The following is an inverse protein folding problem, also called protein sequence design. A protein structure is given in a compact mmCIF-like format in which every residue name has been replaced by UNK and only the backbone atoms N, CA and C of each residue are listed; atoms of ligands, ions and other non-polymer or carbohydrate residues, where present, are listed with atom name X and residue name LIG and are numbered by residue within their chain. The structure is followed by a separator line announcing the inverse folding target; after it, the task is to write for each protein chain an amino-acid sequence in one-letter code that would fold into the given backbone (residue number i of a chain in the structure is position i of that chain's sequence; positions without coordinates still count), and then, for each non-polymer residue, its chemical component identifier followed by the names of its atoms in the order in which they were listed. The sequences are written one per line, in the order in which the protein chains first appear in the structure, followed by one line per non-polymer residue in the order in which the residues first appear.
data_IF_646548348556
#
_entry.id   IF_646548348556
#
_cell.length_a   1.000
_cell.length_b   1.000
_cell.length_c   1.000
_cell.angle_alpha   90.00
_cell.angle_beta   90.00
_cell.angle_gamma   90.00
#
_symmetry.space_group_name_H-M   'P 1'
#
loop_
_entity.id
_entity.type
_entity.pdbx_description
1 polymer ?
#
# COMPACT_ATOMS: atom_id res chain seq x y z
N UNK A 1 0.93 8.24 -11.29
CA UNK A 1 2.06 7.31 -10.18
C UNK A 1 2.36 7.97 -9.19
N UNK A 2 1.96 7.76 -8.03
CA UNK A 2 2.43 8.25 -6.36
C UNK A 2 1.34 9.51 -6.34
N UNK A 3 2.35 10.45 -7.13
CA UNK A 3 2.17 11.95 -7.14
C UNK A 3 0.40 12.24 -7.10
N UNK A 4 -0.28 11.39 -8.11
CA UNK A 4 -1.92 11.50 -8.76
C UNK A 4 -2.37 11.00 -7.62
N UNK A 5 -1.92 10.19 -6.35
CA UNK A 5 -2.89 9.51 -5.40
C UNK A 5 -2.66 10.27 -3.88
N UNK A 6 -1.43 10.45 -4.17
CA UNK A 6 -1.06 11.19 -2.89
C UNK A 6 -0.73 12.21 -2.19
N UNK A 7 -0.88 13.28 -4.05
CA UNK A 7 -0.52 14.77 -3.91
C UNK A 7 1.07 15.14 -3.81
N UNK A 8 1.09 16.54 -3.39
CA UNK A 8 2.38 16.95 -3.43
C UNK A 8 3.16 16.54 -2.01
N UNK A 9 3.76 15.28 -1.91
CA UNK A 9 4.68 14.53 -0.76
C UNK A 9 5.76 14.50 -1.37
N UNK A 10 7.05 15.05 -1.00
CA UNK A 10 8.25 14.44 -0.90
C UNK A 10 8.59 13.43 0.09
N UNK A 11 8.72 12.46 -0.83
CA UNK A 11 9.60 11.22 -0.58
C UNK A 11 10.72 11.39 0.42
N UNK A 12 10.91 10.46 1.52
CA UNK A 12 12.25 10.41 1.53
C UNK A 12 13.19 9.53 1.17
N UNK A 13 14.51 9.74 0.94
CA UNK A 13 15.29 8.35 0.13
C UNK A 13 15.82 8.23 1.03
N UNK A 14 15.75 6.26 1.26
CA UNK A 14 16.23 5.43 2.14
C UNK A 14 17.53 4.84 1.03
N UNK A 15 18.67 3.93 1.63
CA UNK A 15 18.97 3.17 1.24
C UNK A 15 18.48 2.16 0.06
N UNK A 16 17.72 1.39 -0.38
CA UNK A 16 16.85 0.71 -1.05
C UNK A 16 15.62 1.40 -1.76
N UNK A 17 15.44 2.23 -1.63
CA UNK A 17 14.11 3.41 -2.33
C UNK A 17 13.62 4.74 -1.58
N UNK A 18 12.47 4.82 -1.79
CA UNK A 18 11.32 6.08 -0.93
C UNK A 18 10.59 5.31 0.23
N UNK A 19 10.58 6.45 0.92
CA UNK A 19 9.39 6.08 2.26
C UNK A 19 8.48 7.36 1.73
N UNK A 20 6.94 6.87 1.61
CA UNK A 20 6.11 8.38 1.74
C UNK A 20 5.49 7.65 3.25
N UNK A 21 5.43 9.51 3.71
CA UNK A 21 4.38 9.24 5.09
C UNK A 21 3.02 10.14 4.79
N UNK A 22 2.05 9.76 4.52
CA UNK A 22 1.19 10.75 4.24
C UNK A 22 -0.47 10.24 4.69
N UNK A 23 -1.43 10.70 4.88
CA UNK A 23 -2.73 10.60 5.47
C UNK A 23 -3.41 10.24 4.18
N UNK A 24 -3.85 8.67 4.14
CA UNK A 24 -4.94 8.36 3.13
C UNK A 24 -6.06 7.38 4.10
N UNK A 25 -7.19 7.37 3.44
CA UNK A 25 -8.18 6.85 3.61
C UNK A 25 -8.04 5.25 2.98
N UNK A 26 -7.79 4.66 4.34
CA UNK A 26 -7.85 2.78 4.50
C UNK A 26 -9.36 2.57 3.99
N UNK A 27 -9.09 1.58 2.79
CA UNK A 27 -10.59 1.00 2.13
C UNK A 27 -10.20 0.08 1.20
N UNK A 28 -10.93 -1.00 0.87
CA UNK A 28 -10.82 -2.14 -0.22
C UNK A 28 -10.26 -1.21 -1.65
N UNK A 29 -10.74 -0.29 -2.05
CA UNK A 29 -10.13 0.24 -3.32
C UNK A 29 -8.78 0.89 -2.95
N UNK A 30 -8.64 1.35 -1.60
CA UNK A 30 -7.10 1.87 -1.74
C UNK A 30 -5.93 0.20 -1.83
N UNK A 31 -6.70 -0.72 -0.88
CA UNK A 31 -5.80 -2.00 -1.16
C UNK A 31 -5.86 -2.67 -2.54
N UNK A 32 -6.62 -2.71 -3.20
CA UNK A 32 -7.07 -3.08 -4.93
C UNK A 32 -5.92 -2.33 -5.68
N UNK A 33 -5.82 -1.06 -5.29
CA UNK A 33 -4.68 -0.13 -6.19
C UNK A 33 -3.62 -0.47 -5.31
N UNK A 34 -3.31 -0.52 -4.21
CA UNK A 34 -1.89 -1.19 -3.70
C UNK A 34 -1.26 -2.65 -4.39
N UNK A 35 -2.47 -3.17 -4.79
CA UNK A 35 -2.23 -4.46 -5.57
C UNK A 35 -1.55 -4.44 -7.16
N UNK A 36 -1.68 -3.47 -7.56
CA UNK A 36 -1.52 -2.88 -9.32
C UNK A 36 0.24 -2.54 -9.32
N UNK A 37 0.78 -2.49 -7.57
CA UNK A 37 2.40 -2.40 -8.11
C UNK A 37 2.97 -3.79 -7.65
N UNK A 38 2.23 -5.03 -7.30
CA UNK A 38 2.93 -6.28 -7.69
C UNK A 38 3.93 -6.28 -6.58
N UNK A 39 3.36 -5.87 -5.10
CA UNK A 39 4.75 -5.67 -4.16
C UNK A 39 5.79 -5.04 -4.23
N UNK A 40 5.88 -4.20 -5.00
CA UNK A 40 6.59 -2.99 -5.06
C UNK A 40 6.42 -1.75 -4.31
N UNK A 41 5.47 -1.78 -4.01
CA UNK A 41 4.88 -0.95 -2.94
C UNK A 41 4.32 -1.62 -1.72
N UNK A 42 4.97 -0.89 -0.55
CA UNK A 42 4.60 -1.94 0.65
C UNK A 42 4.14 -0.90 1.91
N UNK A 43 3.42 -1.39 2.89
CA UNK A 43 3.02 -0.98 4.07
C UNK A 43 4.15 -0.76 5.03
N UNK A 44 4.42 -0.13 5.39
CA UNK A 44 5.27 0.09 6.48
C UNK A 44 4.71 -0.27 7.88
N UNK A 45 3.85 0.74 7.96
CA UNK A 45 3.41 1.06 8.92
C UNK A 45 2.17 1.72 8.89
N UNK A 46 1.15 1.84 9.87
CA UNK A 46 0.59 0.92 11.32
C UNK A 46 0.53 -0.44 10.84
N UNK A 47 1.15 -1.22 11.84
CA UNK A 47 1.21 -2.74 11.43
C UNK A 47 -0.47 -3.27 11.67
N UNK A 48 -1.16 -3.07 12.37
CA UNK A 48 -2.38 -2.97 12.05
C UNK A 48 -2.86 -2.88 10.48
N UNK A 49 -2.86 -1.91 9.80
CA UNK A 49 -2.87 -1.40 7.93
C UNK A 49 -2.54 -2.53 7.48
N UNK A 50 -1.15 -2.65 7.67
CA UNK A 50 -0.51 -3.81 6.92
C UNK A 50 -0.94 -5.23 7.17
N UNK A 51 -1.25 -5.85 8.41
CA UNK A 51 -2.05 -6.56 8.20
C UNK A 51 -3.42 -6.75 7.74
N UNK A 52 -4.37 -5.71 8.10
CA UNK A 52 -5.26 -5.83 7.24
C UNK A 52 -5.41 -5.86 5.52
N UNK A 53 -4.20 -5.40 4.91
CA UNK A 53 -3.61 -5.48 3.57
C UNK A 53 -3.42 -6.57 3.35
N UNK A 54 -3.25 -7.79 3.90
CA UNK A 54 -2.22 -9.45 4.11
C UNK A 54 -3.61 -9.73 4.34
N UNK A 55 -4.51 -9.63 5.03
CA UNK A 55 -5.85 -10.43 4.99
C UNK A 55 -6.81 -9.92 3.52
N UNK A 56 -6.41 -9.05 3.37
CA UNK A 56 -7.58 -8.43 2.05
C UNK A 56 -6.96 -9.41 1.38
N UNK A 57 -5.44 -9.46 0.27
CA UNK A 57 -4.63 -10.61 -0.61
C UNK A 57 -5.12 -11.67 -0.25
N UNK A 58 -4.97 -12.34 0.82
CA UNK A 58 -5.23 -13.63 1.56
C UNK A 58 -6.62 -13.94 0.77
N UNK A 59 -7.83 -13.02 1.53
CA UNK A 59 -8.92 -13.35 1.56
C UNK A 59 -9.28 -13.33 -0.59
N UNK A 60 -8.55 -13.01 -1.31
CA UNK A 60 -8.55 -13.26 -2.74
C UNK A 60 -8.00 -14.26 -3.31
N UNK A 61 -7.06 -14.68 -2.61
CA UNK A 61 -6.25 -16.13 -3.26
C UNK A 61 -7.32 -16.79 -2.78
N UNK A 62 -7.72 -17.05 -0.92
CA UNK A 62 -8.70 -18.47 -1.39
C UNK A 62 -10.33 -18.33 -1.79
N UNK A 63 -10.19 -17.44 -3.02
CA UNK A 63 -11.72 -17.58 -4.28
C UNK A 63 -11.50 -17.94 -4.94
N UNK A 64 -9.80 -18.01 -5.47
CA UNK A 64 -9.74 -18.61 -6.88
C UNK A 64 -8.86 -20.23 -6.82
N UNK A 65 -8.50 -20.42 -5.53
CA UNK A 65 -8.25 -21.96 -5.00
C UNK A 65 -9.45 -22.83 -5.16
#
# INVERSE_FOLDING_TARGET
MAKERFGDIIPVSVDSGYIINTTVRVSKTFFAWLSTFEGQVKIIEPKSIRQQFKEFITGILAKIE
#
